data_IF_290733325086
#
_entry.id   IF_290733325086
#
_cell.length_a   1.000
_cell.length_b   1.000
_cell.length_c   1.000
_cell.angle_alpha   90.00
_cell.angle_beta   90.00
_cell.angle_gamma   90.00
#
_symmetry.space_group_name_H-M   'P 1'
#
loop_
_entity.id
_entity.type
_entity.pdbx_description
1 polymer ?
#
# COMPACT_ATOMS: atom_id res chain seq x y z
N UNK A 1 -16.46 20.43 -57.66
CA UNK A 1 -16.24 19.05 -57.04
C UNK A 1 -16.08 19.68 -55.54
N UNK A 2 -16.74 19.21 -54.44
CA UNK A 2 -16.20 19.42 -53.09
C UNK A 2 -15.87 18.20 -52.41
N UNK A 3 -14.57 18.39 -52.06
CA UNK A 3 -13.84 17.54 -51.20
C UNK A 3 -14.70 18.08 -49.59
N UNK A 4 -15.22 16.79 -49.38
CA UNK A 4 -15.65 16.76 -47.78
C UNK A 4 -13.70 16.06 -47.22
N UNK A 5 -13.41 17.15 -46.06
CA UNK A 5 -12.45 16.53 -45.40
C UNK A 5 -13.08 16.06 -43.90
N UNK A 6 -13.00 14.55 -44.41
CA UNK A 6 -13.57 13.94 -42.91
C UNK A 6 -12.26 14.12 -41.94
N UNK A 7 -12.18 14.69 -41.06
CA UNK A 7 -11.62 14.77 -39.70
C UNK A 7 -12.21 14.01 -39.01
N UNK A 8 -10.94 12.80 -38.84
CA UNK A 8 -10.95 11.48 -37.82
C UNK A 8 -10.37 12.34 -36.75
N UNK A 9 -11.39 12.47 -35.78
CA UNK A 9 -11.01 12.71 -34.09
C UNK A 9 -10.52 11.72 -33.66
N UNK A 10 -9.29 11.38 -33.31
CA UNK A 10 -8.62 10.68 -32.70
C UNK A 10 -9.24 11.24 -31.01
N UNK A 11 -9.91 10.51 -30.60
CA UNK A 11 -10.23 10.61 -29.04
C UNK A 11 -9.58 9.80 -28.56
N UNK A 12 -8.04 10.55 -28.21
CA UNK A 12 -7.27 9.23 -27.36
C UNK A 12 -7.81 9.44 -26.25
N UNK A 13 -8.58 8.47 -25.76
CA UNK A 13 -8.85 8.20 -24.66
C UNK A 13 -8.16 7.80 -23.83
N UNK A 14 -7.43 9.11 -22.65
CA UNK A 14 -6.99 9.02 -21.11
C UNK A 14 -8.07 7.55 -20.75
N UNK A 15 -7.20 6.60 -20.64
CA UNK A 15 -7.39 5.55 -19.79
C UNK A 15 -6.35 5.97 -18.79
N UNK A 16 -7.46 5.89 -17.63
CA UNK A 16 -6.87 6.71 -16.21
C UNK A 16 -5.94 5.34 -16.02
N UNK A 17 -4.65 5.14 -16.20
CA UNK A 17 -3.87 4.48 -15.85
C UNK A 17 -4.20 3.71 -14.44
N UNK A 18 -4.63 2.38 -14.47
CA UNK A 18 -4.96 1.47 -13.31
C UNK A 18 -4.14 2.23 -11.85
N UNK A 19 -4.67 2.64 -10.85
CA UNK A 19 -4.30 2.91 -9.78
C UNK A 19 -4.75 1.45 -9.16
N UNK A 20 -3.47 0.38 -9.37
CA UNK A 20 -3.30 -0.64 -8.75
C UNK A 20 -3.38 -0.54 -7.55
N UNK A 21 -4.57 -0.56 -6.88
CA UNK A 21 -4.38 -1.14 -5.13
C UNK A 21 -3.24 -1.97 -5.02
N UNK A 22 -2.10 -2.08 -4.30
CA UNK A 22 -2.09 -3.04 -3.47
C UNK A 22 -3.09 -3.84 -2.64
N UNK A 23 -4.04 -4.55 -3.63
CA UNK A 23 -4.36 -5.57 -2.77
C UNK A 23 -4.65 -6.95 -3.22
N UNK A 24 -2.97 -6.95 -3.54
CA UNK A 24 -2.44 -8.58 -3.49
C UNK A 24 -2.35 -9.35 -2.10
N UNK A 25 -2.17 -10.39 -2.45
CA UNK A 25 -2.26 -11.26 -0.98
C UNK A 25 -0.98 -11.03 -0.01
N UNK A 26 0.10 -10.72 -0.80
CA UNK A 26 1.27 -9.83 -0.39
C UNK A 26 0.52 -8.49 1.10
N UNK A 27 -0.08 -7.55 0.22
CA UNK A 27 -0.82 -6.70 1.30
C UNK A 27 -1.12 -7.09 2.13
N UNK A 28 -2.01 -8.08 1.92
CA UNK A 28 -2.80 -9.33 3.28
C UNK A 28 -2.02 -9.74 4.33
N UNK A 29 -1.30 -10.13 3.78
CA UNK A 29 -0.18 -10.69 4.54
C UNK A 29 0.71 -9.74 5.08
N UNK A 30 1.50 -8.39 4.73
CA UNK A 30 2.39 -7.79 5.24
C UNK A 30 1.37 -6.53 6.09
N UNK A 31 0.46 -6.02 5.72
CA UNK A 31 -0.66 -5.03 6.02
C UNK A 31 -1.46 -5.12 7.30
N UNK A 32 -1.93 -6.66 6.81
CA UNK A 32 -3.61 -7.15 7.76
C UNK A 32 -2.75 -7.89 9.04
N UNK A 33 -1.88 -8.62 9.20
CA UNK A 33 -1.14 -9.60 9.44
C UNK A 33 -0.52 -8.86 10.74
N UNK A 34 -0.34 -8.22 11.37
CA UNK A 34 1.02 -8.31 12.93
C UNK A 34 -0.12 -9.63 13.61
N UNK A 35 1.00 -10.59 12.95
CA UNK A 35 0.19 -11.45 14.03
C UNK A 35 1.71 -12.66 14.40
N UNK A 36 1.53 -13.19 15.62
CA UNK A 36 2.51 -14.01 16.11
C UNK A 36 1.86 -14.59 17.77
N UNK A 37 2.13 -15.29 17.93
CA UNK A 37 1.95 -15.70 19.66
C UNK A 37 3.16 -15.43 20.28
N UNK A 38 4.35 -15.26 19.69
CA UNK A 38 5.57 -15.07 20.21
C UNK A 38 6.25 -13.23 20.26
N UNK A 39 5.90 -12.45 21.68
CA UNK A 39 6.75 -11.16 21.46
C UNK A 39 7.40 -10.71 20.97
N UNK A 40 7.78 -9.98 20.69
CA UNK A 40 9.11 -9.26 19.97
C UNK A 40 10.29 -9.04 20.71
N UNK A 41 11.39 -9.42 20.95
CA UNK A 41 12.48 -9.13 21.04
C UNK A 41 13.18 -8.05 20.82
N UNK A 42 13.16 -7.94 19.46
CA UNK A 42 13.73 -6.91 18.43
C UNK A 42 13.20 -5.70 18.98
N UNK A 43 13.52 -3.70 19.11
CA UNK A 43 13.32 -2.77 19.14
C UNK A 43 13.67 -2.10 17.67
N UNK A 44 12.99 -1.27 17.24
CA UNK A 44 12.90 -0.77 16.14
C UNK A 44 12.27 -1.23 14.78
N UNK A 45 11.28 -2.45 14.98
CA UNK A 45 10.30 -2.36 14.27
C UNK A 45 8.72 -1.81 13.93
N UNK A 46 8.66 -2.17 12.57
CA UNK A 46 7.04 -1.38 12.13
C UNK A 46 6.18 -2.17 12.35
N UNK A 47 5.17 -2.17 12.43
CA UNK A 47 3.55 -2.42 12.13
C UNK A 47 2.27 -1.48 11.25
N UNK A 48 1.83 -1.86 10.57
CA UNK A 48 0.65 -1.11 9.78
C UNK A 48 -0.64 -1.96 11.44
N UNK A 49 -1.36 -0.80 11.69
CA UNK A 49 -2.64 -0.60 12.00
C UNK A 49 -3.82 -0.47 11.31
N UNK A 50 -4.37 -1.37 10.30
CA UNK A 50 -5.64 -1.70 9.31
C UNK A 50 -6.70 -0.48 9.91
N UNK A 51 -6.80 -0.65 11.84
CA UNK A 51 -8.27 0.05 12.19
C UNK A 51 -7.87 1.75 12.30
N UNK A 52 -6.92 2.28 12.54
CA UNK A 52 -6.51 3.08 12.39
C UNK A 52 -5.70 3.91 11.71
N UNK A 53 -5.30 3.09 10.41
CA UNK A 53 -4.44 3.95 9.41
C UNK A 53 -3.46 4.59 9.07
N UNK A 54 -2.45 3.41 10.29
CA UNK A 54 -1.20 3.87 10.76
C UNK A 54 0.22 3.05 10.83
N UNK A 55 0.79 3.29 10.27
CA UNK A 55 2.27 2.57 11.30
C UNK A 55 2.59 3.39 12.30
N UNK A 56 3.17 1.86 13.13
CA UNK A 56 3.47 2.30 14.78
C UNK A 56 4.69 1.28 14.92
N UNK A 57 5.30 2.18 15.53
CA UNK A 57 6.77 1.38 16.18
C UNK A 57 6.42 -0.01 17.40
N UNK A 58 6.37 -1.04 17.17
CA UNK A 58 6.53 -1.72 17.99
C UNK A 58 6.68 -1.68 19.47
N UNK A 59 6.47 -2.55 20.34
CA UNK A 59 6.88 -2.29 21.47
C UNK A 59 7.59 -3.76 21.78
N UNK A 60 8.92 -3.67 22.25
CA UNK A 60 9.01 -5.02 22.86
C UNK A 60 8.84 -5.13 23.93
N UNK A 61 8.69 -6.80 23.99
CA UNK A 61 7.42 -7.70 24.67
C UNK A 61 6.36 -7.57 24.87
N UNK A 62 5.72 -6.82 24.12
CA UNK A 62 4.59 -6.72 24.63
C UNK A 62 3.23 -7.28 23.24
N UNK A 63 3.94 -6.72 22.22
CA UNK A 63 3.33 -7.23 20.67
C UNK A 63 4.27 -8.38 19.69
N UNK A 64 4.00 -9.11 18.82
CA UNK A 64 4.53 -9.57 17.64
C UNK A 64 5.43 -8.38 17.34
N UNK A 65 6.63 -9.10 16.70
CA UNK A 65 7.99 -8.33 15.70
C UNK A 65 6.66 -7.91 14.63
N UNK A 66 7.00 -6.31 14.25
CA UNK A 66 6.90 -5.93 13.14
C UNK A 66 7.05 -6.42 11.59
N UNK A 67 6.12 -6.18 10.79
CA UNK A 67 7.22 -7.05 9.39
C UNK A 67 8.01 -5.95 8.85
N UNK A 68 8.21 -4.35 9.40
CA UNK A 68 9.13 -3.71 8.61
C UNK A 68 9.98 -2.81 9.87
N UNK A 69 11.34 -3.09 9.10
CA UNK A 69 12.62 -2.41 10.02
C UNK A 69 12.29 -1.20 10.39
N UNK A 70 11.63 -0.30 9.70
CA UNK A 70 11.52 1.47 9.47
C UNK A 70 10.04 1.99 9.39
N UNK A 71 9.93 2.79 9.94
CA UNK A 71 8.69 3.53 9.50
C UNK A 71 8.42 4.04 7.88
N UNK A 72 9.60 4.62 7.13
CA UNK A 72 8.94 4.57 5.46
C UNK A 72 8.53 3.37 5.13
N UNK A 73 9.13 1.99 5.11
CA UNK A 73 8.82 1.22 4.28
C UNK A 73 7.22 0.52 4.95
N UNK A 74 7.14 1.05 6.09
CA UNK A 74 5.83 0.36 6.51
C UNK A 74 4.92 1.56 5.81
N UNK A 75 4.99 2.91 5.65
CA UNK A 75 4.22 3.93 4.83
C UNK A 75 4.28 3.62 3.40
N UNK A 76 5.42 3.59 2.78
CA UNK A 76 5.58 3.28 1.45
C UNK A 76 4.70 2.23 1.22
N UNK A 77 4.36 1.27 1.61
CA UNK A 77 3.90 -0.23 1.29
C UNK A 77 2.25 -0.01 1.80
N UNK A 78 2.45 0.37 2.83
CA UNK A 78 0.88 0.13 3.54
C UNK A 78 -0.21 1.29 3.70
N UNK A 79 -0.02 2.40 3.01
CA UNK A 79 -0.14 3.97 2.84
C UNK A 79 -0.34 4.62 1.77
N UNK A 80 0.12 4.09 1.05
CA UNK A 80 0.12 4.24 -0.63
C UNK A 80 -1.30 3.86 -1.61
N UNK A 81 -2.20 4.89 -0.95
CA UNK A 81 -3.13 4.96 -1.79
C UNK A 81 -4.36 5.55 -1.36
N UNK A 82 -4.29 6.95 -0.65
CA UNK A 82 -5.25 8.12 -0.57
C UNK A 82 -4.78 9.04 -1.46
N UNK A 83 -5.11 8.62 -2.74
CA UNK A 83 -4.78 9.87 -3.43
C UNK A 83 -6.01 9.56 -4.43
#
# INVERSE_FOLDING_TARGET
MKVQRVCFVLALSFFPWDSTYASGPVYQTVCRRTGGSISCYQDGTWSYNERTHKCYRVQKNKEPCGFFDGEKGCKDFCLKNTG
#
